data_IF_811316364204
#
_entry.id   IF_811316364204
#
_cell.length_a   1.000
_cell.length_b   1.000
_cell.length_c   1.000
_cell.angle_alpha   90.00
_cell.angle_beta   90.00
_cell.angle_gamma   90.00
#
_symmetry.space_group_name_H-M   'P 1'
#
loop_
_entity.id
_entity.type
_entity.pdbx_description
1 polymer ?
#
# COMPACT_ATOMS: atom_id res chain seq x y z
N UNK A 1 2.45 -4.03 21.44
CA UNK A 1 2.17 -2.88 21.54
C UNK A 1 4.06 -2.80 21.66
N UNK A 2 4.85 -3.04 22.71
CA UNK A 2 6.10 -2.91 22.76
C UNK A 2 7.08 -3.17 21.58
N UNK A 3 6.75 -4.52 21.02
CA UNK A 3 7.78 -4.32 19.49
C UNK A 3 7.58 -2.94 18.24
N UNK A 4 6.29 -2.60 18.80
CA UNK A 4 5.75 -1.89 17.18
C UNK A 4 6.77 -0.28 17.94
N UNK A 5 6.55 -0.07 19.29
CA UNK A 5 7.35 0.57 19.86
C UNK A 5 9.43 0.92 19.63
N UNK A 6 9.57 -0.76 19.64
CA UNK A 6 10.75 -0.59 19.13
C UNK A 6 11.11 -1.00 17.73
N UNK A 7 10.48 -1.48 16.82
CA UNK A 7 10.18 -0.97 15.32
C UNK A 7 10.70 0.48 15.14
N UNK A 8 9.37 1.30 15.51
CA UNK A 8 9.70 2.76 15.63
C UNK A 8 11.59 3.24 16.44
N UNK A 9 11.81 2.83 17.44
CA UNK A 9 13.22 3.25 18.47
C UNK A 9 13.77 2.59 17.51
N UNK A 10 14.08 1.79 16.80
CA UNK A 10 15.40 0.96 15.88
C UNK A 10 15.37 1.82 14.49
N UNK A 11 14.07 2.32 14.35
CA UNK A 11 14.16 3.36 13.13
C UNK A 11 14.74 4.41 13.62
N UNK A 12 14.77 5.30 14.70
CA UNK A 12 15.36 6.65 14.85
C UNK A 12 16.83 6.28 15.17
N UNK A 13 17.52 5.45 15.01
CA UNK A 13 19.18 5.05 14.59
C UNK A 13 19.45 5.42 13.13
N UNK A 14 19.03 4.64 12.29
CA UNK A 14 19.31 5.24 10.80
C UNK A 14 18.79 7.04 10.69
N UNK A 15 17.84 7.64 11.66
CA UNK A 15 17.53 8.76 11.04
C UNK A 15 18.42 9.77 11.94
N UNK A 16 19.38 8.55 13.15
CA UNK A 16 20.16 9.64 13.63
C UNK A 16 21.46 9.80 13.22
N UNK A 17 21.59 8.67 12.31
CA UNK A 17 22.86 8.66 11.31
C UNK A 17 23.10 9.31 10.09
N UNK A 18 21.81 9.65 9.72
CA UNK A 18 21.67 10.64 8.25
C UNK A 18 21.33 12.01 8.82
N UNK A 19 20.73 12.55 10.09
CA UNK A 19 20.89 13.79 10.17
C UNK A 19 22.44 14.60 10.99
N UNK A 20 23.08 13.56 11.71
CA UNK A 20 24.66 13.79 12.30
C UNK A 20 25.30 14.39 11.07
N UNK A 21 25.04 14.46 9.87
CA UNK A 21 25.19 15.63 8.87
C UNK A 21 26.55 16.03 8.36
N UNK A 22 27.29 15.14 9.74
CA UNK A 22 28.97 15.16 9.27
C UNK A 22 28.93 14.18 8.20
N UNK A 23 28.27 13.19 7.81
CA UNK A 23 28.33 12.05 6.66
C UNK A 23 27.58 12.42 5.79
N UNK A 24 27.94 13.66 5.16
CA UNK A 24 26.67 13.91 3.51
C UNK A 24 27.09 13.48 2.78
N UNK A 25 27.87 12.07 2.72
CA UNK A 25 27.62 11.11 1.41
C UNK A 25 26.55 10.70 1.04
N UNK A 26 26.30 10.76 -0.70
CA UNK A 26 25.25 10.15 -1.23
C UNK A 26 25.11 8.42 -0.35
N UNK A 27 26.24 7.99 -0.70
CA UNK A 27 26.46 6.79 0.40
C UNK A 27 26.00 6.39 1.58
N UNK A 28 25.62 7.09 2.38
CA UNK A 28 25.48 7.13 4.00
C UNK A 28 24.20 7.13 4.18
N UNK A 29 23.28 7.71 3.02
CA UNK A 29 21.60 8.15 3.12
C UNK A 29 21.41 6.62 2.34
N UNK A 30 21.83 6.12 1.26
CA UNK A 30 21.41 5.23 0.93
C UNK A 30 21.92 3.50 1.93
N UNK A 31 22.83 3.85 2.93
CA UNK A 31 23.17 3.12 3.63
C UNK A 31 22.40 2.77 4.72
N UNK A 32 21.58 4.10 5.37
CA UNK A 32 20.72 4.25 6.26
C UNK A 32 19.07 3.66 5.70
N UNK A 33 19.21 3.61 4.29
CA UNK A 33 17.65 3.50 3.85
C UNK A 33 17.96 1.70 4.09
N UNK A 34 18.55 1.44 3.32
CA UNK A 34 19.31 -0.14 3.31
C UNK A 34 19.12 -0.60 4.64
N UNK A 35 19.26 -0.35 5.78
CA UNK A 35 19.54 -0.75 7.30
C UNK A 35 18.06 -0.88 7.57
N UNK A 36 17.17 0.69 7.55
CA UNK A 36 16.06 1.07 8.15
C UNK A 36 14.76 -0.33 6.98
N UNK A 37 15.23 -1.06 5.86
CA UNK A 37 14.33 -1.49 5.13
C UNK A 37 14.41 -2.98 5.82
N UNK A 38 16.39 -3.40 6.05
CA UNK A 38 16.56 -4.55 6.66
C UNK A 38 15.57 -4.86 8.04
N UNK A 39 16.22 -4.06 8.70
CA UNK A 39 14.76 -4.26 9.81
C UNK A 39 13.41 -4.37 10.04
N UNK A 40 12.73 -3.74 9.22
CA UNK A 40 11.85 -3.68 8.76
C UNK A 40 10.90 -5.19 8.31
N UNK A 41 12.08 -5.62 7.42
CA UNK A 41 11.96 -6.94 6.78
C UNK A 41 12.59 -8.46 7.72
N UNK A 42 12.89 -7.84 8.78
CA UNK A 42 13.58 -9.06 9.77
C UNK A 42 12.20 -9.16 10.52
N UNK A 43 11.60 -7.69 10.96
CA UNK A 43 9.76 -8.16 11.89
C UNK A 43 8.62 -9.18 10.72
N UNK A 44 9.08 -8.24 9.48
CA UNK A 44 7.82 -8.36 8.29
C UNK A 44 8.32 -10.06 8.51
N UNK A 45 9.38 -10.66 7.60
CA UNK A 45 9.72 -11.52 7.18
C UNK A 45 9.75 -12.81 8.41
N UNK A 46 10.04 -12.61 9.81
CA UNK A 46 10.15 -13.41 11.05
C UNK A 46 9.04 -13.29 11.86
N UNK A 47 7.57 -13.34 11.16
CA UNK A 47 6.72 -13.16 12.43
C UNK A 47 6.35 -14.45 12.75
N UNK A 48 5.17 -14.42 13.46
CA UNK A 48 3.92 -15.54 13.77
C UNK A 48 3.09 -15.77 13.17
N UNK A 49 2.85 -17.15 12.44
CA UNK A 49 1.10 -16.97 11.87
C UNK A 49 0.02 -16.13 12.27
N UNK A 50 -0.01 -16.28 13.38
CA UNK A 50 -1.09 -15.07 14.05
C UNK A 50 -0.32 -13.56 14.36
N UNK A 51 0.68 -13.16 13.08
CA UNK A 51 0.47 -11.73 13.47
C UNK A 51 -0.11 -11.35 12.01
N UNK A 52 -1.35 -10.35 12.08
CA UNK A 52 -1.84 -10.76 10.77
C UNK A 52 -2.94 -11.01 10.44
N UNK A 53 -4.13 -10.66 9.98
CA UNK A 53 -5.43 -11.39 9.84
C UNK A 53 -5.09 -12.83 8.58
N UNK A 54 -4.42 -12.39 7.55
CA UNK A 54 -4.36 -13.38 6.46
C UNK A 54 -3.07 -14.07 6.37
N UNK A 55 -1.86 -13.96 7.30
CA UNK A 55 -0.91 -14.38 7.69
C UNK A 55 -1.34 -16.51 7.58
N UNK A 56 -1.88 -16.85 8.33
CA UNK A 56 -2.58 -18.16 8.70
C UNK A 56 -2.85 -19.03 7.19
N UNK A 57 -3.75 -18.24 6.42
CA UNK A 57 -4.27 -18.49 4.97
C UNK A 57 -2.80 -18.65 4.12
N UNK A 58 -1.99 -17.70 4.16
CA UNK A 58 -0.96 -17.85 3.24
C UNK A 58 0.02 -19.10 3.54
N UNK A 59 0.13 -19.60 4.91
CA UNK A 59 0.70 -20.82 5.51
C UNK A 59 0.12 -22.25 4.82
N UNK A 60 -1.20 -21.81 5.61
CA UNK A 60 -2.08 -23.14 4.94
C UNK A 60 -1.96 -23.42 3.43
N UNK A 61 -2.42 -22.38 2.41
CA UNK A 61 -2.17 -22.66 0.86
C UNK A 61 -0.83 -22.79 1.00
N UNK A 62 0.38 -22.13 1.09
CA UNK A 62 2.10 -23.01 1.13
C UNK A 62 2.09 -24.41 1.41
N UNK A 63 1.45 -24.76 3.02
CA UNK A 63 1.66 -26.20 2.97
C UNK A 63 0.92 -26.98 2.06
N UNK A 64 -0.13 -26.88 1.28
CA UNK A 64 -0.87 -27.70 0.32
C UNK A 64 0.02 -27.94 -0.82
N UNK A 65 0.09 -26.97 -1.35
CA UNK A 65 1.28 -26.58 -2.62
C UNK A 65 2.07 -27.60 -2.64
N UNK A 66 2.90 -28.15 -1.80
CA UNK A 66 3.78 -29.02 -0.94
C UNK A 66 3.28 -30.18 -2.04
N UNK A 67 2.24 -30.85 -1.78
CA UNK A 67 1.35 -31.82 -2.29
C UNK A 67 1.05 -31.65 -3.63
N UNK A 68 0.76 -31.17 -4.07
CA UNK A 68 0.05 -31.02 -5.58
C UNK A 68 1.23 -30.93 -7.02
N UNK A 69 1.40 -31.72 -7.34
CA UNK A 69 2.05 -32.01 -8.31
C UNK A 69 2.22 -30.80 -9.57
N UNK A 70 3.64 -30.41 -9.93
CA UNK A 70 3.89 -29.49 -11.08
C UNK A 70 3.34 -29.44 -11.79
N UNK A 71 2.77 -30.43 -12.62
CA UNK A 71 1.97 -29.59 -13.72
C UNK A 71 0.77 -29.50 -13.52
N UNK A 72 -0.19 -29.99 -12.45
CA UNK A 72 -1.10 -29.14 -12.16
C UNK A 72 -1.58 -28.04 -10.79
N UNK A 73 0.24 -27.00 -10.77
CA UNK A 73 0.40 -25.86 -10.00
C UNK A 73 -1.31 -25.02 -10.86
N UNK A 74 -1.66 -24.59 -12.16
CA UNK A 74 -2.29 -23.88 -12.75
C UNK A 74 -3.94 -24.33 -12.41
N UNK A 75 -3.99 -25.58 -12.21
CA UNK A 75 -4.90 -26.32 -12.05
C UNK A 75 -5.90 -26.66 -10.45
N UNK A 76 -4.63 -26.04 -9.73
CA UNK A 76 -4.75 -26.61 -8.30
C UNK A 76 -5.85 -26.51 -7.46
N UNK A 77 -6.93 -25.24 -8.28
CA UNK A 77 -8.51 -25.09 -7.64
C UNK A 77 -9.01 -26.86 -7.61
N UNK A 78 -8.95 -27.51 -8.27
CA UNK A 78 -9.77 -28.45 -8.95
C UNK A 78 -9.30 -29.34 -7.67
N UNK A 79 -8.11 -29.23 -7.14
CA UNK A 79 -7.88 -30.43 -5.63
C UNK A 79 -8.23 -29.96 -4.35
N UNK A 80 -8.66 -28.71 -4.31
CA UNK A 80 -9.43 -28.56 -2.99
C UNK A 80 -11.01 -29.25 -2.97
N UNK A 81 -11.32 -29.69 -1.97
CA UNK A 81 -13.02 -29.62 -1.84
C UNK A 81 -13.68 -28.52 -2.05
N UNK A 82 -14.68 -28.41 -2.06
CA UNK A 82 -15.80 -27.30 -2.51
C UNK A 82 -15.82 -26.45 -1.43
N UNK A 83 -15.62 -26.84 -0.04
CA UNK A 83 -15.72 -25.70 1.12
C UNK A 83 -14.52 -25.11 1.25
N UNK A 84 -13.35 -25.69 0.51
CA UNK A 84 -12.03 -25.16 0.51
C UNK A 84 -11.89 -24.46 -0.99
N UNK A 85 -12.15 -24.24 -2.04
CA UNK A 85 -12.07 -24.10 -3.26
C UNK A 85 -11.57 -22.66 -2.86
N UNK A 86 -11.58 -21.56 -2.40
CA UNK A 86 -11.43 -20.11 -2.19
C UNK A 86 -9.55 -19.65 -1.39
N UNK A 87 -9.66 -20.99 -1.33
CA UNK A 87 -8.05 -21.09 -0.78
C UNK A 87 -6.99 -21.12 -1.85
N UNK A 88 -7.40 -21.58 -2.78
CA UNK A 88 -6.53 -21.83 -3.70
C UNK A 88 -6.99 -20.91 -5.18
N UNK A 89 -7.85 -19.86 -4.68
CA UNK A 89 -7.96 -18.68 -5.67
C UNK A 89 -7.03 -17.55 -5.69
N UNK A 90 -5.89 -18.48 -5.83
CA UNK A 90 -4.76 -17.44 -6.23
C UNK A 90 -4.55 -17.18 -7.47
N UNK A 91 -3.56 -16.26 -8.08
CA UNK A 91 -3.07 -16.00 -9.52
C UNK A 91 -1.42 -16.62 -9.88
N UNK A 92 -2.18 -17.21 -11.17
CA UNK A 92 -0.68 -17.92 -11.66
C UNK A 92 0.78 -17.94 -11.16
N UNK A 93 1.18 -16.67 -11.01
CA UNK A 93 2.43 -16.39 -10.30
C UNK A 93 2.60 -16.66 -9.16
N UNK A 94 1.49 -15.96 -8.73
CA UNK A 94 1.61 -16.67 -7.55
C UNK A 94 1.92 -18.06 -6.69
N UNK A 95 0.97 -19.08 -7.21
CA UNK A 95 0.51 -20.19 -7.20
C UNK A 95 2.28 -20.81 -7.51
N UNK A 96 2.85 -20.40 -8.69
CA UNK A 96 4.43 -21.20 -9.16
C UNK A 96 5.03 -20.77 -8.04
N UNK A 97 5.14 -19.28 -7.47
CA UNK A 97 6.03 -18.97 -6.50
C UNK A 97 6.18 -19.96 -5.26
N UNK A 98 4.52 -20.07 -4.49
CA UNK A 98 4.27 -21.19 -3.88
C UNK A 98 4.93 -22.69 -4.37
N UNK A 99 4.51 -23.00 -5.08
CA UNK A 99 5.30 -24.24 -5.64
C UNK A 99 6.80 -24.16 -5.81
N UNK A 100 7.37 -23.59 -6.50
CA UNK A 100 8.95 -23.35 -6.44
C UNK A 100 9.43 -23.35 -4.75
N UNK A 101 8.92 -22.38 -4.18
CA UNK A 101 9.62 -22.30 -3.14
C UNK A 101 8.90 -23.62 -1.97
N UNK A 102 7.90 -24.07 -2.11
CA UNK A 102 7.51 -25.93 -1.58
C UNK A 102 8.39 -27.02 -1.92
N UNK A 103 9.45 -26.68 -3.07
CA UNK A 103 10.15 -27.75 -3.63
C UNK A 103 11.83 -27.82 -2.95
N UNK A 104 11.81 -26.54 -2.38
CA UNK A 104 13.03 -26.30 -1.17
C UNK A 104 12.87 -26.30 0.29
N UNK A 105 11.58 -25.60 0.42
CA UNK A 105 11.91 -25.53 1.58
C UNK A 105 9.99 -26.52 2.13
N UNK A 106 10.25 -26.61 3.50
CA UNK A 106 9.19 -27.38 4.29
C UNK A 106 8.35 -26.60 4.90
N UNK A 107 9.07 -25.34 5.33
CA UNK A 107 8.19 -24.53 6.73
C UNK A 107 7.36 -24.06 5.72
N UNK A 108 6.21 -23.36 6.07
CA UNK A 108 5.37 -22.12 5.59
C UNK A 108 5.71 -20.71 5.95
N UNK A 109 6.96 -20.78 6.65
CA UNK A 109 7.59 -19.67 6.92
C UNK A 109 7.88 -18.97 5.51
N UNK A 110 8.69 -20.22 4.72
CA UNK A 110 9.34 -19.19 3.56
C UNK A 110 8.61 -18.69 2.37
N UNK A 111 7.14 -18.59 2.99
CA UNK A 111 6.34 -17.79 1.45
C UNK A 111 6.37 -16.56 2.37
N UNK A 112 6.27 -16.20 4.04
CA UNK A 112 6.37 -15.14 4.48
C UNK A 112 7.57 -14.51 4.24
N UNK A 113 8.59 -15.17 4.32
CA UNK A 113 9.87 -14.54 4.44
C UNK A 113 10.19 -14.19 2.35
N UNK A 114 9.57 -14.78 1.45
CA UNK A 114 9.64 -14.44 0.17
C UNK A 114 9.08 -13.21 0.01
N UNK A 115 7.44 -13.01 0.58
CA UNK A 115 7.07 -12.14 0.81
C UNK A 115 7.57 -10.66 0.79
N UNK A 116 7.79 -10.78 2.37
CA UNK A 116 8.41 -10.04 3.09
C UNK A 116 9.88 -9.03 1.88
N UNK A 117 10.24 -10.64 1.67
CA UNK A 117 11.34 -9.88 0.53
C UNK A 117 11.58 -9.19 -0.50
N UNK A 118 10.53 -9.29 -1.13
CA UNK A 118 9.72 -8.87 -2.60
C UNK A 118 9.73 -7.37 -1.93
N UNK A 119 8.29 -7.13 -1.54
CA UNK A 119 8.05 -6.04 -0.49
C UNK A 119 8.76 -5.14 -0.27
N UNK A 120 10.00 -5.82 0.35
CA UNK A 120 11.04 -4.87 0.84
C UNK A 120 11.45 -3.91 0.24
N UNK A 121 12.15 -5.05 -0.94
CA UNK A 121 12.89 -5.14 -1.88
C UNK A 121 12.79 -3.66 -2.97
N UNK A 122 11.44 -3.58 -3.28
CA UNK A 122 10.63 -3.00 -4.22
C UNK A 122 9.92 -1.75 -3.85
N UNK A 123 10.24 -1.52 -2.39
CA UNK A 123 10.04 -0.34 -0.86
C UNK A 123 10.91 0.01 -1.45
N UNK A 124 12.22 -0.45 -1.11
CA UNK A 124 13.46 0.36 -1.52
C UNK A 124 14.12 0.50 -1.97
N UNK A 125 13.50 0.41 -3.62
CA UNK A 125 13.76 0.98 -5.05
C UNK A 125 12.93 2.18 -5.31
N UNK A 126 11.31 1.85 -4.50
CA UNK A 126 10.95 3.09 -5.33
C UNK A 126 11.13 4.19 -4.21
N UNK A 127 11.49 3.93 -3.04
CA UNK A 127 11.93 5.04 -2.37
C UNK A 127 13.47 6.03 -2.42
N UNK A 128 14.42 5.07 -3.16
CA UNK A 128 15.45 5.59 -2.87
C UNK A 128 15.06 6.12 -4.59
N UNK A 129 14.40 5.94 -5.56
CA UNK A 129 13.73 6.69 -6.69
C UNK A 129 13.52 7.67 -6.52
N UNK A 130 12.10 7.76 -6.01
CA UNK A 130 11.18 8.70 -5.91
C UNK A 130 11.08 9.64 -4.59
N UNK A 131 11.74 9.33 -3.53
CA UNK A 131 11.80 10.34 -2.71
C UNK A 131 12.48 11.01 -2.08
N UNK A 132 13.11 11.98 -2.13
CA UNK A 132 13.33 13.17 -1.66
C UNK A 132 14.18 13.35 -0.27
N UNK A 133 13.04 12.86 0.56
CA UNK A 133 13.78 12.62 1.65
C UNK A 133 13.47 11.11 2.93
N UNK A 134 14.17 10.46 2.51
CA UNK A 134 14.32 8.60 2.72
C UNK A 134 13.85 8.08 4.16
N UNK A 135 14.48 9.06 4.98
CA UNK A 135 13.81 8.46 6.63
C UNK A 135 12.34 9.29 6.60
N UNK A 136 12.05 10.49 6.06
CA UNK A 136 10.37 10.20 6.36
C UNK A 136 9.69 9.42 5.20
N UNK A 137 10.23 9.50 4.17
CA UNK A 137 9.29 8.18 3.54
C UNK A 137 9.02 6.56 4.48
N UNK A 138 9.84 6.56 5.23
CA UNK A 138 10.04 5.50 6.01
C UNK A 138 9.66 5.31 7.09
N UNK A 139 9.38 6.39 7.88
CA UNK A 139 9.08 6.75 8.76
C UNK A 139 7.28 6.51 8.33
N UNK A 140 6.88 7.23 7.38
CA UNK A 140 5.25 7.57 6.81
C UNK A 140 4.63 6.33 6.03
N UNK A 141 5.84 5.45 5.87
CA UNK A 141 5.46 4.35 5.43
C UNK A 141 5.13 3.22 6.93
N UNK A 142 5.79 3.54 7.70
CA UNK A 142 5.06 2.75 9.22
C UNK A 142 3.74 3.11 9.67
N UNK A 143 4.23 4.48 9.66
CA UNK A 143 3.29 5.61 10.74
C UNK A 143 2.13 5.70 10.15
N UNK A 144 1.57 5.41 8.71
CA UNK A 144 0.38 5.83 8.30
C UNK A 144 0.21 4.19 7.76
N UNK A 145 0.77 3.47 8.63
CA UNK A 145 -0.30 2.18 8.52
C UNK A 145 -0.05 1.05 7.52
N UNK A 146 0.65 1.70 6.65
CA UNK A 146 1.32 0.88 5.28
C UNK A 146 1.52 -0.25 5.16
N UNK A 147 2.95 -0.08 5.79
CA UNK A 147 3.22 -1.54 6.49
C UNK A 147 3.16 -2.64 7.14
N UNK A 148 1.41 -2.49 8.04
CA UNK A 148 1.01 -3.17 8.92
C UNK A 148 -0.14 -3.81 7.52
N UNK A 149 -0.67 -2.67 7.17
CA UNK A 149 -1.54 -3.46 6.28
C UNK A 149 -0.61 -4.28 4.82
N UNK A 150 0.64 -4.32 4.25
CA UNK A 150 1.48 -4.91 3.58
C UNK A 150 1.77 -6.56 4.24
N UNK A 151 1.40 -6.47 5.80
CA UNK A 151 1.47 -7.87 5.90
C UNK A 151 0.33 -8.69 5.67
N UNK A 152 -0.81 -8.21 5.87
CA UNK A 152 -2.22 -8.83 5.43
C UNK A 152 -2.15 -9.25 3.98
N UNK A 153 -2.26 -8.20 3.19
CA UNK A 153 -2.72 -8.11 1.57
C UNK A 153 -1.71 -8.25 0.64
N UNK A 154 -0.38 -9.33 1.49
CA UNK A 154 1.15 -9.20 0.69
C UNK A 154 0.79 -9.61 -0.92
N UNK A 155 0.20 -10.31 -1.65
CA UNK A 155 -0.01 -10.35 -3.14
C UNK A 155 -0.48 -9.09 -3.61
N UNK A 156 -1.01 -8.31 -3.24
CA UNK A 156 -1.79 -7.18 -3.80
C UNK A 156 -1.09 -6.08 -3.37
N UNK A 157 -0.08 -6.40 -2.28
CA UNK A 157 1.08 -5.17 -2.11
C UNK A 157 2.53 -5.64 -3.01
N UNK A 158 2.69 -6.61 -3.33
CA UNK A 158 3.67 -6.87 -4.56
C UNK A 158 3.53 -6.90 -5.94
N UNK A 159 2.09 -6.96 -6.25
CA UNK A 159 1.66 -6.02 -7.53
C UNK A 159 1.34 -4.64 -7.51
N UNK A 160 1.08 -3.89 -6.75
CA UNK A 160 1.03 -2.68 -6.96
C UNK A 160 2.27 -1.88 -6.82
N UNK A 161 2.94 -2.95 -5.82
CA UNK A 161 4.55 -1.86 -5.90
C UNK A 161 5.50 -2.41 -7.12
N UNK A 162 5.12 -3.45 -7.97
CA UNK A 162 6.41 -3.65 -8.97
C UNK A 162 5.22 -2.73 -10.13
N UNK A 163 3.50 -1.95 -10.11
CA UNK A 163 3.33 -1.10 -10.93
C UNK A 163 3.52 0.31 -10.63
N UNK A 164 3.83 0.82 -8.77
CA UNK A 164 4.87 1.83 -8.33
C UNK A 164 5.99 1.74 -9.24
N UNK A 165 6.64 0.48 -9.54
CA UNK A 165 8.08 1.21 -9.95
C UNK A 165 8.50 0.84 -10.83
N UNK A 166 6.96 1.01 -12.24
CA UNK A 166 6.87 0.68 -13.70
C UNK A 166 6.67 2.52 -13.61
N UNK A 167 6.33 3.63 -12.66
CA UNK A 167 5.88 4.83 -12.98
C UNK A 167 7.05 5.39 -13.49
N UNK A 168 8.08 5.51 -13.57
CA UNK A 168 8.87 5.99 -14.78
C UNK A 168 8.51 5.94 -16.32
N UNK A 169 8.07 4.90 -16.77
CA UNK A 169 7.50 4.70 -17.72
C UNK A 169 6.20 5.60 -18.26
N UNK A 170 5.23 5.34 -17.36
CA UNK A 170 3.88 6.12 -17.19
C UNK A 170 4.45 7.60 -17.38
N UNK A 171 5.53 8.19 -16.62
CA UNK A 171 5.80 9.55 -17.11
C UNK A 171 6.63 10.13 -18.27
N UNK A 172 7.66 8.89 -18.61
CA UNK A 172 8.49 8.64 -19.94
C UNK A 172 6.97 8.68 -21.07
N UNK A 173 5.84 8.29 -21.32
CA UNK A 173 4.64 8.05 -22.33
C UNK A 173 5.10 6.21 -22.70
N UNK A 174 5.81 5.97 -22.01
CA UNK A 174 5.97 4.42 -22.63
C UNK A 174 4.88 3.38 -22.07
N UNK A 175 3.85 3.62 -22.98
CA UNK A 175 2.69 2.48 -22.62
C UNK A 175 3.26 1.23 -22.70
N UNK A 176 3.80 0.78 -23.55
CA UNK A 176 3.83 -0.80 -23.68
C UNK A 176 4.88 -1.43 -22.72
N UNK A 177 5.70 -0.93 -22.10
CA UNK A 177 6.38 -0.94 -21.14
C UNK A 177 5.60 -1.02 -19.77
N UNK A 178 5.36 0.24 -19.58
CA UNK A 178 4.17 0.27 -18.60
C UNK A 178 2.96 -0.72 -18.88
N UNK A 179 2.53 -1.20 -19.66
CA UNK A 179 1.23 -2.13 -19.80
C UNK A 179 1.86 -3.58 -19.51
N UNK A 180 3.06 -3.95 -20.63
CA UNK A 180 3.81 -5.05 -19.49
C UNK A 180 3.84 -5.70 -18.28
N UNK A 181 4.30 -4.05 -17.73
CA UNK A 181 4.31 -4.38 -16.12
C UNK A 181 3.12 -4.63 -15.35
N UNK A 182 1.97 -4.02 -15.61
CA UNK A 182 0.98 -3.70 -15.45
C UNK A 182 0.64 -5.65 -15.59
N UNK A 183 0.35 -6.05 -16.99
CA UNK A 183 0.37 -7.69 -16.88
C UNK A 183 1.16 -8.43 -15.99
N UNK A 184 2.39 -8.10 -15.87
CA UNK A 184 3.61 -8.88 -15.06
C UNK A 184 2.78 -9.09 -13.86
N UNK A 185 2.78 -7.99 -12.89
CA UNK A 185 2.10 -7.70 -11.95
C UNK A 185 0.81 -8.21 -11.43
N UNK A 186 -0.30 -8.38 -12.56
CA UNK A 186 -1.62 -9.27 -12.08
C UNK A 186 -1.78 -10.37 -12.12
N UNK A 187 0.08 -11.27 -12.70
CA UNK A 187 -0.06 -13.22 -12.56
C UNK A 187 0.03 -12.82 -11.09
N UNK A 188 0.64 -11.65 -9.93
CA UNK A 188 0.55 -11.47 -8.67
C UNK A 188 -0.60 -11.20 -8.10
N UNK A 189 -1.54 -10.31 -8.59
CA UNK A 189 -2.74 -9.73 -7.92
C UNK A 189 -3.51 -9.10 -9.27
N UNK A 190 -4.49 -9.43 -9.28
CA UNK A 190 -5.71 -9.36 -10.61
C UNK A 190 -5.60 -7.16 -10.33
N UNK A 191 -5.83 -6.93 -9.44
CA UNK A 191 -6.49 -5.64 -8.77
C UNK A 191 -4.81 -4.99 -9.37
N UNK A 192 -3.64 -4.99 -9.68
CA UNK A 192 -2.43 -4.25 -10.73
C UNK A 192 -3.43 -3.80 -12.49
N UNK A 193 -4.32 -4.60 -12.64
CA UNK A 193 -5.04 -3.91 -14.33
C UNK A 193 -5.44 -3.06 -13.87
N UNK A 194 -5.85 -2.42 -12.29
CA UNK A 194 -6.43 -1.25 -12.17
C UNK A 194 -5.58 -0.17 -13.00
N UNK A 195 -4.37 0.01 -12.85
CA UNK A 195 -3.85 0.92 -13.06
C UNK A 195 -3.45 0.93 -14.55
N UNK A 196 -4.20 0.41 -15.69
CA UNK A 196 -4.11 0.54 -16.79
C UNK A 196 -4.40 1.98 -17.36
N UNK A 197 -5.71 2.13 -17.21
CA UNK A 197 -6.41 3.35 -17.47
C UNK A 197 -5.89 4.38 -16.19
N UNK A 198 -5.20 4.21 -15.26
CA UNK A 198 -4.16 4.89 -14.88
C UNK A 198 -3.23 6.08 -15.74
N UNK A 199 -2.84 5.11 -16.45
CA UNK A 199 -1.93 5.82 -17.18
C UNK A 199 -2.69 6.71 -18.22
N UNK A 200 -4.14 6.76 -18.34
CA UNK A 200 -4.46 7.80 -19.07
C UNK A 200 -5.07 8.92 -18.78
N UNK A 201 -5.09 8.83 -17.65
CA UNK A 201 -5.42 9.61 -16.02
C UNK A 201 -4.24 10.76 -16.09
N UNK A 202 -3.60 9.98 -16.34
CA UNK A 202 -2.49 11.04 -15.55
C UNK A 202 -1.89 11.58 -16.72
N UNK A 203 -1.79 11.17 -17.95
CA UNK A 203 -1.33 11.88 -19.00
C UNK A 203 -2.63 12.90 -19.97
N UNK A 204 -3.76 13.09 -19.67
CA UNK A 204 -4.99 12.80 -20.36
C UNK A 204 -5.51 14.38 -19.43
N UNK A 205 -5.19 13.69 -18.31
CA UNK A 205 -6.63 14.92 -17.13
C UNK A 205 -5.64 15.71 -16.10
N UNK A 206 -5.54 17.12 -16.02
CA UNK A 206 -5.32 18.26 -15.17
C UNK A 206 -6.22 18.03 -14.55
N UNK A 207 -5.40 17.88 -13.19
CA UNK A 207 -5.75 17.92 -11.84
C UNK A 207 -5.92 19.63 -11.56
N UNK A 208 -6.68 19.96 -10.80
CA UNK A 208 -6.96 21.20 -10.06
C UNK A 208 -7.50 21.18 -8.69
N UNK A 209 -7.42 22.21 -7.35
CA UNK A 209 -7.75 22.19 -6.22
C UNK A 209 -9.45 21.78 -6.45
N UNK A 210 -10.20 22.63 -7.25
CA UNK A 210 -11.70 22.81 -7.09
C UNK A 210 -12.16 21.16 -7.87
N UNK A 211 -11.56 20.80 -9.17
CA UNK A 211 -11.75 19.40 -9.49
C UNK A 211 -11.76 18.29 -9.20
N UNK A 212 -10.12 18.54 -8.27
CA UNK A 212 -10.60 17.54 -7.34
C UNK A 212 -11.40 17.50 -6.01
N UNK A 213 -11.92 18.12 -5.82
CA UNK A 213 -13.10 18.18 -4.96
C UNK A 213 -13.87 17.86 -5.25
N UNK A 214 -14.53 18.64 -6.31
CA UNK A 214 -15.97 17.89 -7.14
C UNK A 214 -15.80 16.70 -7.58
N UNK A 215 -14.58 15.85 -7.94
CA UNK A 215 -14.82 14.70 -8.25
C UNK A 215 -15.19 13.86 -6.79
N UNK A 216 -13.98 14.19 -5.69
CA UNK A 216 -14.63 13.82 -4.42
C UNK A 216 -15.99 13.55 -4.19
N UNK A 217 -16.33 14.94 -3.83
CA UNK A 217 -17.67 14.99 -3.41
C UNK A 217 -18.13 14.21 -4.26
N UNK A 218 -18.86 14.15 -5.66
CA UNK A 218 -19.44 13.33 -6.88
C UNK A 218 -19.23 11.97 -6.47
N UNK A 219 -18.37 11.47 -6.00
CA UNK A 219 -18.02 9.78 -5.58
C UNK A 219 -18.16 9.78 -3.93
N UNK A 220 -18.54 11.00 -2.99
CA UNK A 220 -19.04 10.67 -2.14
C UNK A 220 -20.73 10.65 -2.14
N UNK A 221 -21.65 11.24 -3.23
CA UNK A 221 -22.77 11.72 -3.06
C UNK A 221 -23.29 10.32 -3.98
N UNK A 222 -22.22 9.99 -5.18
CA UNK A 222 -22.66 8.47 -5.01
C UNK A 222 -22.53 7.44 -4.40
N UNK A 223 -22.16 7.71 -3.69
CA UNK A 223 -21.59 6.63 -2.10
C UNK A 223 -23.05 6.59 -1.15
N UNK A 224 -23.60 7.74 -1.24
CA UNK A 224 -24.82 7.96 -0.19
C UNK A 224 -25.93 7.07 -1.14
N UNK A 225 -26.08 7.64 -2.75
CA UNK A 225 -27.16 6.74 -3.43
C UNK A 225 -26.81 5.22 -3.77
N UNK A 226 -26.16 4.88 -3.51
CA UNK A 226 -25.50 3.41 -4.02
C UNK A 226 -26.57 2.40 -3.51
N UNK A 227 -26.70 2.52 -1.85
CA UNK A 227 -27.76 1.52 -1.22
C UNK A 227 -28.71 1.61 -1.63
N UNK A 228 -29.36 2.82 -2.74
CA UNK A 228 -31.15 2.80 -3.26
C UNK A 228 -30.67 1.33 -4.67
N UNK A 229 -29.34 1.55 -5.29
CA UNK A 229 -29.82 1.41 -6.29
C UNK A 229 -28.76 -0.18 -6.51
N UNK A 230 -27.73 -0.52 -5.87
CA UNK A 230 -27.80 -2.13 -5.28
C UNK A 230 -28.56 -3.43 -5.46
N UNK A 231 -29.56 -3.07 -4.67
CA UNK A 231 -30.93 -3.74 -5.01
C UNK A 231 -30.86 -4.23 -6.64
N UNK A 232 -31.04 -3.40 -7.18
CA UNK A 232 -31.35 -3.42 -8.81
C UNK A 232 -30.15 -3.86 -9.43
N UNK A 233 -28.57 -3.65 -8.90
CA UNK A 233 -27.73 -3.68 -9.84
C UNK A 233 -27.37 -5.58 -9.28
N UNK A 234 -27.73 -5.79 -8.45
CA UNK A 234 -27.19 -7.51 -7.70
C UNK A 234 -28.00 -8.15 -8.40
N UNK A 235 -29.00 -8.17 -8.85
CA UNK A 235 -29.98 -8.94 -9.62
C UNK A 235 -29.82 -8.98 -11.08
N UNK A 236 -28.72 -8.41 -11.95
CA UNK A 236 -27.46 -8.24 -12.80
C UNK A 236 -27.38 -8.65 -13.05
N UNK A 237 -26.45 -9.04 -11.97
CA UNK A 237 -24.86 -9.39 -12.09
C UNK A 237 -24.86 -11.02 -11.48
N UNK A 238 -24.42 -11.45 -11.79
CA UNK A 238 -23.61 -13.26 -11.53
C UNK A 238 -23.63 -13.40 -9.86
N UNK A 239 -24.26 -13.96 -9.03
CA UNK A 239 -24.22 -14.26 -8.20
C UNK A 239 -23.08 -14.34 -7.27
N UNK A 240 -21.63 -14.65 -7.61
CA UNK A 240 -20.54 -14.63 -7.25
C UNK A 240 -19.85 -12.96 -6.99
N UNK A 241 -20.29 -12.23 -7.79
CA UNK A 241 -20.32 -10.47 -7.32
C UNK A 241 -21.13 -9.90 -6.67
N UNK A 242 -22.82 -10.39 -6.75
CA UNK A 242 -23.84 -10.00 -5.93
C UNK A 242 -23.07 -9.26 -4.23
N UNK A 243 -22.00 -10.38 -3.83
CA UNK A 243 -21.89 -9.94 -2.46
C UNK A 243 -21.26 -8.75 -2.54
N UNK A 244 -20.49 -8.16 -2.97
CA UNK A 244 -19.48 -7.05 -3.32
C UNK A 244 -20.25 -6.13 -3.10
N UNK A 245 -21.52 -6.04 -3.90
CA UNK A 245 -22.49 -5.03 -3.84
C UNK A 245 -23.53 -4.60 -2.46
N UNK A 246 -23.24 -5.58 -1.44
CA UNK A 246 -24.01 -5.94 -0.68
C UNK A 246 -23.29 -5.26 0.60
N UNK A 247 -23.07 -4.04 0.97
CA UNK A 247 -22.61 -3.16 2.02
C UNK A 247 -22.31 -4.04 3.33
N UNK A 248 -20.55 -4.27 3.69
CA UNK A 248 -20.02 -4.62 4.71
C UNK A 248 -19.99 -3.73 5.86
N UNK A 249 -20.54 -4.23 7.55
CA UNK A 249 -20.10 -3.38 8.75
C UNK A 249 -19.18 -3.17 8.92
N UNK A 250 -17.70 -3.17 8.45
CA UNK A 250 -16.46 -2.34 8.83
C UNK A 250 -16.23 -1.20 8.06
N UNK A 251 -17.72 -0.05 7.48
CA UNK A 251 -17.71 0.77 7.03
C UNK A 251 -16.48 2.37 7.58
N UNK A 252 -16.89 2.17 9.08
CA UNK A 252 -16.63 3.67 10.07
C UNK A 252 -14.85 3.61 9.83
N UNK A 253 -14.02 1.78 9.81
CA UNK A 253 -12.76 1.71 9.99
C UNK A 253 -12.04 2.15 8.37
N UNK A 254 -12.85 2.24 7.89
CA UNK A 254 -12.05 2.39 6.38
C UNK A 254 -12.26 4.12 6.04
N UNK A 255 -13.60 4.44 6.51
CA UNK A 255 -13.34 5.86 6.74
C UNK A 255 -12.52 6.75 6.83
N UNK A 256 -12.17 6.47 8.15
CA UNK A 256 -11.27 6.92 8.89
C UNK A 256 -10.13 7.01 8.36
N UNK A 257 -9.46 5.50 7.53
CA UNK A 257 -7.93 5.87 6.22
C UNK A 257 -8.52 7.21 5.61
N UNK A 258 -9.49 7.02 4.62
CA UNK A 258 -9.77 8.26 4.07
C UNK A 258 -9.49 9.56 4.69
N UNK A 259 -9.86 9.51 5.51
CA UNK A 259 -10.06 11.02 6.12
C UNK A 259 -8.95 11.22 6.50
N UNK A 260 -7.61 10.18 7.01
CA UNK A 260 -6.37 10.57 7.30
C UNK A 260 -5.37 10.76 6.09
N UNK A 261 -5.99 10.13 5.10
CA UNK A 261 -5.22 10.42 3.63
C UNK A 261 -5.26 11.67 3.36
N UNK A 262 -6.32 12.03 3.35
CA UNK A 262 -7.10 13.74 2.95
C UNK A 262 -6.43 14.71 3.47
N UNK A 263 -6.42 14.39 4.84
CA UNK A 263 -6.15 15.24 5.80
C UNK A 263 -4.84 15.42 6.33
N UNK A 264 -3.53 14.19 6.01
CA UNK A 264 -2.57 15.01 5.65
C UNK A 264 -1.81 15.65 4.70
N UNK A 265 -2.54 15.33 3.54
CA UNK A 265 -2.30 15.73 2.11
C UNK A 265 -2.65 17.42 2.23
N UNK A 266 -3.92 17.53 2.83
CA UNK A 266 -4.27 19.14 3.26
C UNK A 266 -3.23 19.36 3.77
N UNK A 267 -2.94 19.13 5.15
CA UNK A 267 -2.46 19.66 6.09
C UNK A 267 -0.63 19.75 5.69
N UNK A 268 0.06 18.72 4.40
CA UNK A 268 1.01 19.06 4.04
C UNK A 268 0.84 20.60 2.97
N UNK A 269 -0.30 20.30 2.67
CA UNK A 269 -0.93 21.15 1.68
C UNK A 269 -0.57 22.89 2.59
N UNK A 270 -1.56 23.14 3.37
CA UNK A 270 -1.18 24.21 4.39
C UNK A 270 -0.03 24.88 5.01
N UNK A 271 0.67 23.80 4.69
CA UNK A 271 2.29 24.00 5.63
C UNK A 271 2.81 24.46 3.92
N UNK A 272 2.69 24.75 2.52
CA UNK A 272 3.30 25.23 1.75
C UNK A 272 2.94 26.88 1.54
N UNK A 273 3.91 27.47 1.17
CA UNK A 273 3.71 28.79 1.23
C UNK A 273 2.30 28.80 -0.04
N UNK A 274 1.47 30.08 0.00
CA UNK A 274 0.49 29.85 -0.64
C UNK A 274 0.59 30.01 -2.69
N UNK A 275 1.50 30.89 -2.81
CA UNK A 275 2.13 30.81 -4.03
C UNK A 275 2.88 29.50 -4.40
N UNK A 276 3.45 28.00 -3.32
CA UNK A 276 3.57 27.08 -3.94
C UNK A 276 2.45 25.94 -4.41
N UNK A 277 1.28 26.33 -3.43
CA UNK A 277 0.16 25.13 -3.42
C UNK A 277 -0.59 24.93 -5.10
N UNK A 278 -0.38 25.61 -5.42
CA UNK A 278 -0.57 25.44 -6.67
C UNK A 278 0.32 24.50 -7.59
N UNK A 279 1.15 24.53 -7.39
CA UNK A 279 2.38 24.18 -8.30
C UNK A 279 2.27 22.65 -7.65
N UNK A 280 1.66 21.58 -6.62
CA UNK A 280 1.99 20.48 -6.54
C UNK A 280 0.97 19.80 -6.86
N UNK A 281 -0.30 20.86 -7.83
CA UNK A 281 -1.09 19.85 -8.99
C UNK A 281 -0.25 19.83 -10.15
N UNK A 282 0.68 20.70 -10.43
CA UNK A 282 1.18 20.58 -11.74
C UNK A 282 2.55 19.00 -11.54
N UNK A 283 3.00 19.97 -10.60
CA UNK A 283 4.74 18.82 -10.25
C UNK A 283 4.29 17.53 -9.83
N UNK A 284 3.43 17.15 -9.03
CA UNK A 284 3.20 16.16 -8.12
C UNK A 284 1.70 15.65 -8.85
N UNK A 285 1.77 15.49 -10.26
CA UNK A 285 0.60 14.96 -10.79
C UNK A 285 0.09 13.72 -10.76
N UNK A 286 0.75 13.06 -11.10
CA UNK A 286 0.80 11.60 -10.31
C UNK A 286 0.30 10.99 -8.99
N UNK A 287 1.24 11.99 -7.83
CA UNK A 287 1.11 10.87 -6.47
C UNK A 287 -0.30 12.15 -6.47
N UNK A 288 -0.97 13.29 -6.50
CA UNK A 288 -2.01 14.07 -6.58
C UNK A 288 -3.29 13.00 -7.21
N UNK A 289 -3.25 12.42 -8.65
CA UNK A 289 -4.23 11.53 -9.00
C UNK A 289 -4.15 10.54 -8.45
N UNK A 290 -3.17 9.81 -8.22
CA UNK A 290 -3.55 9.13 -6.77
C UNK A 290 -4.31 8.61 -5.86
N UNK A 291 -4.02 9.88 -5.37
CA UNK A 291 -4.68 10.18 -3.82
C UNK A 291 -5.92 10.86 -4.11
N UNK A 292 -6.34 11.24 -5.25
CA UNK A 292 -7.65 11.57 -6.23
C UNK A 292 -8.63 10.48 -6.16
N UNK A 293 -8.30 9.47 -7.02
CA UNK A 293 -8.81 7.96 -6.92
C UNK A 293 -8.77 7.51 -5.44
N UNK A 294 -8.03 7.29 -4.31
CA UNK A 294 -8.21 6.85 -3.27
C UNK A 294 -9.20 7.53 -2.73
N UNK A 295 -9.52 8.65 -2.76
CA UNK A 295 -10.48 9.91 -1.68
C UNK A 295 -11.68 9.06 -2.61
N UNK A 296 -11.68 9.42 -3.91
CA UNK A 296 -13.46 9.00 -4.77
C UNK A 296 -13.40 7.08 -4.29
N UNK A 297 -12.97 6.68 -4.35
CA UNK A 297 -12.96 5.22 -3.52
C UNK A 297 -13.32 4.86 -2.35
N UNK A 298 -13.13 5.68 -1.82
CA UNK A 298 -13.43 5.97 -0.03
C UNK A 298 -14.33 6.82 0.27
N UNK A 299 -14.63 7.67 -0.93
CA UNK A 299 -16.34 8.72 -0.46
C UNK A 299 -17.46 7.05 -1.65
N UNK A 300 -17.04 6.81 -2.36
CA UNK A 300 -18.10 5.39 -2.50
C UNK A 300 -17.93 4.21 -1.48
N UNK A 301 -17.07 4.53 -0.77
CA UNK A 301 -17.11 3.14 0.09
C UNK A 301 -18.06 3.34 1.11
N UNK A 302 -18.76 4.98 1.20
CA UNK A 302 -20.14 5.23 2.08
C UNK A 302 -21.07 4.10 1.52
N UNK A 303 -21.33 3.84 0.52
CA UNK A 303 -22.85 2.83 0.43
C UNK A 303 -21.91 1.64 -0.13
N UNK A 304 -20.51 1.36 -0.47
CA UNK A 304 -19.89 0.37 -1.30
C UNK A 304 -18.97 -0.02 -0.44
N UNK A 305 -19.14 -1.11 0.38
CA UNK A 305 -17.88 -1.44 1.47
C UNK A 305 -16.56 -2.21 0.84
N UNK A 306 -16.45 -2.88 -0.39
CA UNK A 306 -15.66 -2.87 -1.05
C UNK A 306 -14.89 -2.30 -1.71
N UNK A 307 -15.17 -1.09 -1.44
CA UNK A 307 -14.73 0.45 -2.69
C UNK A 307 -13.54 0.34 -1.93
N UNK A 308 -13.81 0.54 -0.72
CA UNK A 308 -11.99 0.75 0.62
C UNK A 308 -10.87 -0.34 -0.30
N UNK A 309 -11.40 -1.65 -0.62
CA UNK A 309 -10.08 -1.94 -1.01
C UNK A 309 -9.74 -1.80 -2.31
N UNK A 310 -10.21 -1.18 -3.03
CA UNK A 310 -10.00 -0.18 -4.10
C UNK A 310 -9.36 1.02 -3.87
N UNK A 311 -9.54 1.41 -2.62
CA UNK A 311 -8.87 3.02 -2.28
C UNK A 311 -7.32 2.73 -1.70
N UNK A 312 -7.13 1.27 -1.01
CA UNK A 312 -5.68 0.43 -0.95
C UNK A 312 -4.60 0.66 -1.70
N UNK A 313 -5.08 0.71 -2.96
CA UNK A 313 -4.11 0.39 -4.02
C UNK A 313 -3.18 1.29 -4.55
N UNK A 314 -3.97 2.84 -3.71
CA UNK A 314 -3.86 4.06 -4.59
C UNK A 314 -3.47 4.75 -3.67
N UNK A 315 -3.72 4.46 -2.22
CA UNK A 315 -3.33 5.44 -0.70
C UNK A 315 -1.78 5.22 -0.34
N UNK A 316 -0.97 4.29 -0.61
CA UNK A 316 0.45 3.96 -0.14
C UNK A 316 1.54 4.63 -1.15
N UNK A 317 0.95 5.38 -2.23
CA UNK A 317 2.16 6.34 -2.84
C UNK A 317 2.21 7.69 -1.96
N UNK A 318 1.02 7.81 -0.72
CA UNK A 318 1.43 9.09 0.32
C UNK A 318 2.45 8.99 0.84
N UNK A 319 3.27 8.37 1.09
CA UNK A 319 4.76 8.01 1.28
C UNK A 319 5.53 8.86 0.73
N UNK A 320 5.51 8.48 -0.45
CA UNK A 320 6.26 9.78 -1.65
C UNK A 320 5.56 10.55 -2.00
N UNK A 321 4.37 11.27 -2.11
CA UNK A 321 3.93 12.33 -1.96
C UNK A 321 4.37 13.26 -1.32
N UNK A 322 3.98 12.94 0.12
CA UNK A 322 4.48 13.54 1.40
C UNK A 322 5.74 14.63 1.44
N UNK A 323 6.95 13.69 1.26
CA UNK A 323 8.06 14.38 1.02
C UNK A 323 8.41 15.10 -0.30
N UNK A 324 7.70 14.39 -1.36
CA UNK A 324 8.05 15.61 -2.83
C UNK A 324 7.44 16.70 -2.68
N UNK A 325 6.16 17.15 -1.77
CA UNK A 325 5.53 18.21 -2.02
C UNK A 325 6.60 19.15 -0.98
N UNK A 326 7.03 18.68 0.17
CA UNK A 326 7.75 19.50 1.19
C UNK A 326 9.06 19.93 0.99
N UNK A 327 9.41 19.80 -0.82
CA UNK A 327 10.68 20.16 -1.78
C UNK A 327 10.24 21.51 -2.03
N UNK A 328 9.26 21.78 -2.12
CA UNK A 328 8.45 23.07 -3.01
C UNK A 328 8.27 24.05 -1.04
N UNK A 329 8.73 23.95 0.11
CA UNK A 329 9.60 25.00 0.61
C UNK A 329 11.06 25.17 0.56
N UNK A 330 10.99 26.22 0.17
CA UNK A 330 12.44 26.59 -0.32
C UNK A 330 13.43 27.04 0.46
N UNK A 331 13.12 27.37 1.83
CA UNK A 331 13.85 27.67 3.56
C UNK A 331 13.82 26.46 4.02
N UNK A 332 15.13 26.22 3.99
CA UNK A 332 15.44 24.79 4.94
C UNK A 332 14.84 24.22 6.12
N UNK A 333 14.92 25.91 7.58
CA UNK A 333 14.17 25.73 8.13
C UNK A 333 13.28 25.64 8.40
N UNK A 334 11.94 26.07 7.62
CA UNK A 334 10.83 25.70 7.64
C UNK A 334 10.26 24.46 6.95
N UNK A 335 10.94 24.01 6.07
CA UNK A 335 10.68 22.56 5.57
C UNK A 335 10.83 21.29 6.70
N UNK A 336 12.68 21.77 7.37
CA UNK A 336 12.70 20.66 8.60
C UNK A 336 11.53 20.70 9.70
N UNK A 337 11.22 21.80 9.99
CA UNK A 337 9.42 22.25 11.15
C UNK A 337 8.87 21.42 10.03
N UNK A 338 8.16 21.78 8.93
CA UNK A 338 7.02 20.93 8.92
C UNK A 338 7.26 19.48 8.71
N UNK A 339 8.06 19.02 8.32
CA UNK A 339 9.00 17.30 8.42
C UNK A 339 8.90 17.04 9.82
N UNK A 340 9.23 17.63 10.67
CA UNK A 340 9.27 17.01 12.06
C UNK A 340 7.99 17.16 12.90
N UNK A 341 6.47 18.33 12.27
CA UNK A 341 5.76 18.47 12.65
C UNK A 341 4.66 17.39 11.88
N UNK A 342 5.16 16.41 10.88
CA UNK A 342 4.30 15.56 10.32
C UNK A 342 4.73 14.22 10.54
N UNK A 343 5.66 14.13 11.11
CA UNK A 343 6.23 13.34 11.35
C UNK A 343 5.73 12.84 12.93
N UNK A 344 5.63 13.71 14.02
CA UNK A 344 5.41 13.99 15.03
C UNK A 344 3.65 13.36 15.12
N UNK A 345 2.95 13.86 14.62
CA UNK A 345 1.39 14.13 14.12
C UNK A 345 1.08 12.23 13.75
N UNK A 346 2.07 11.91 12.42
CA UNK A 346 1.59 10.62 11.91
C UNK A 346 2.20 9.77 13.37
N UNK A 347 2.99 9.93 13.96
CA UNK A 347 3.91 9.13 15.24
C UNK A 347 2.28 8.42 16.40
N UNK A 348 1.93 10.34 16.48
CA UNK A 348 0.80 10.10 17.36
C UNK A 348 -0.94 9.15 16.58
N UNK A 349 -1.09 9.26 15.38
CA UNK A 349 -2.23 8.37 14.80
C UNK A 349 -1.66 6.91 14.57
N UNK A 350 -0.24 6.66 14.55
CA UNK A 350 0.15 5.32 14.66
C UNK A 350 -0.18 4.73 15.82
N UNK A 351 0.14 5.63 17.23
CA UNK A 351 -0.38 4.90 18.23
C UNK A 351 -1.72 4.50 18.72
N UNK A 352 -2.22 5.48 18.35
CA UNK A 352 -3.82 5.17 18.39
C UNK A 352 -4.61 4.60 17.57
N UNK A 353 -4.04 4.66 16.61
CA UNK A 353 -4.77 3.45 14.92
C UNK A 353 -4.08 1.83 15.19
N UNK A 354 -3.05 1.86 15.44
CA UNK A 354 -2.04 0.36 15.60
C UNK A 354 -1.80 -0.37 16.71
N UNK A 355 -1.80 0.71 17.77
CA UNK A 355 -1.23 0.37 19.87
C UNK A 355 -2.21 0.34 20.47
N UNK A 356 -3.03 1.08 19.95
CA UNK A 356 -3.97 1.12 21.16
C UNK A 356 -5.86 -0.02 20.33
N UNK A 357 -5.45 0.25 18.62
CA UNK A 357 -7.05 -0.19 17.89
C UNK A 357 -6.24 -1.15 17.67
N UNK A 358 -5.89 -1.82 17.58
CA UNK A 358 -4.96 -2.90 16.31
C UNK A 358 -5.39 -2.99 15.17
N UNK A 359 -5.35 -1.95 14.87
CA UNK A 359 -5.91 -2.04 13.03
C UNK A 359 -5.18 -2.96 12.27
N UNK A 360 -5.81 -3.99 11.33
CA UNK A 360 -4.54 -5.05 11.49
C UNK A 360 -4.65 -6.32 11.61
N UNK A 361 -4.72 -6.30 13.07
CA UNK A 361 -4.60 -7.70 13.42
C UNK A 361 -3.27 -8.16 13.91
N UNK A 362 -2.33 -7.05 13.97
CA UNK A 362 -0.93 -6.99 13.97
C UNK A 362 -0.53 -7.30 15.76
N UNK A 363 -1.23 -7.21 16.61
CA UNK A 363 -1.29 -7.43 17.73
C UNK A 363 -1.85 -8.57 18.88
N UNK A 364 -1.30 -9.08 19.46
CA UNK A 364 0.24 -8.67 19.83
C UNK A 364 1.00 -9.74 18.75
N UNK A 365 2.08 -9.10 19.02
CA UNK A 365 3.20 -9.64 17.81
C UNK A 365 4.07 -10.71 18.64
N UNK A 366 4.21 -11.92 17.77
CA UNK A 366 5.21 -12.73 17.81
C UNK A 366 6.11 -13.36 17.12
N UNK A 367 7.28 -13.90 16.85
CA UNK A 367 7.78 -14.58 16.05
C UNK A 367 7.46 -16.07 15.95
N UNK A 368 7.44 -16.71 14.54
CA UNK A 368 7.60 -18.04 14.26
C UNK A 368 8.61 -19.08 14.79
N UNK A 369 9.29 -18.76 15.94
CA UNK A 369 9.51 -20.17 16.60
C UNK A 369 8.97 -19.96 18.00
#
# INVERSE_FOLDING_TARGET
MLWYLVICAMMLYPYAIARAGTLTGRSTKHIALFTACTILWFFMAFRGNRVGVDTKHYAYVFSQFRNIPFSKVFTAVTYANESESWAFDFEPGYRLANKLLSLFFRSSQAITVFNSTVILVLWYFLIKRDSPNFMLSIWLFVTLGVYQTEMNVTRNAIAILMVYNAFPYLRRGDFPRYFGVCLFASLFHVAALVFIPVYFLVRGVRLHPKKMAMLILAFCALGIVFPLISPILSRMVPSRFAKYLQGNNEKLGSLIVGVLNGGFFLLTLWLLPKKQRSRVFARERLGVMLLTINLCFFGLNIGLGDASRMAALFGPYLVILIPRMLTLIEHRGRRANAATFLTILSGIQYVLRMCVNNIGGTLPYDFFW
#
